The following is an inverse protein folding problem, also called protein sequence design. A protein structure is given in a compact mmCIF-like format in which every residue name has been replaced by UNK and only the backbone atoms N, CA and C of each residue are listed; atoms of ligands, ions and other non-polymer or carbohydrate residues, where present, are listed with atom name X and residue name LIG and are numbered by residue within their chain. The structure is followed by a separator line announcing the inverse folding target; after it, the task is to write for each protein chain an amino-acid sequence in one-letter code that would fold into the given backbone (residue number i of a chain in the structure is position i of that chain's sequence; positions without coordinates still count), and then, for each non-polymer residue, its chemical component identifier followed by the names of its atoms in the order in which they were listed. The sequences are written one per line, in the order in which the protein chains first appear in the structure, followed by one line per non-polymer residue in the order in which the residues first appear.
data_IF_413246630986
#
_entry.id   IF_413246630986
#
_cell.length_a   1.000
_cell.length_b   1.000
_cell.length_c   1.000
_cell.angle_alpha   90.00
_cell.angle_beta   90.00
_cell.angle_gamma   90.00
#
_symmetry.space_group_name_H-M   'P 1'
#
loop_
_entity.id
_entity.type
_entity.pdbx_description
1 polymer ?
#
# COMPACT_ATOMS: atom_id res chain seq x y z
N UNK A 1 44.81 -0.48 14.87
CA UNK A 1 44.01 -0.94 14.03
C UNK A 1 43.44 -1.79 14.75
N UNK A 2 42.20 -1.27 15.59
CA UNK A 2 41.19 -2.05 16.30
C UNK A 2 40.09 -1.46 16.14
N UNK A 3 39.69 -0.44 16.31
CA UNK A 3 38.46 0.46 16.33
C UNK A 3 37.83 0.95 15.09
N UNK A 4 38.33 0.00 13.67
CA UNK A 4 37.52 -0.14 12.10
C UNK A 4 36.76 -0.87 12.43
N UNK A 5 36.72 -1.78 12.98
CA UNK A 5 35.94 -3.73 12.91
C UNK A 5 34.18 -3.13 13.93
N UNK A 6 34.08 -2.38 14.92
CA UNK A 6 33.18 -2.00 15.25
C UNK A 6 32.06 -1.35 14.78
N UNK A 7 32.78 -0.56 13.87
CA UNK A 7 31.55 0.47 13.16
C UNK A 7 30.81 -0.10 11.97
N UNK A 8 31.52 -1.05 11.10
CA UNK A 8 31.27 -1.93 10.32
C UNK A 8 30.23 -2.51 10.41
N UNK A 9 30.56 -3.72 11.71
CA UNK A 9 29.27 -4.01 12.50
C UNK A 9 28.02 -4.01 12.63
N UNK A 10 27.82 -2.32 13.31
CA UNK A 10 26.84 -1.84 13.48
C UNK A 10 25.90 -1.37 12.51
N UNK A 11 26.66 -0.69 11.24
CA UNK A 11 26.41 -0.29 9.84
C UNK A 11 25.70 -1.69 9.48
N UNK A 12 26.13 -2.82 9.52
CA UNK A 12 24.85 -4.15 9.07
C UNK A 12 24.00 -4.28 9.83
N UNK A 13 24.32 -4.41 11.30
CA UNK A 13 23.08 -4.42 11.61
C UNK A 13 22.20 -3.23 11.91
N UNK A 14 21.95 -2.39 11.39
CA UNK A 14 20.83 -0.99 11.02
C UNK A 14 20.43 -0.83 9.59
N UNK A 15 21.03 -2.03 8.98
CA UNK A 15 20.61 -2.44 7.31
C UNK A 15 19.83 -3.48 7.77
N UNK A 16 19.48 -3.89 8.80
CA UNK A 16 18.50 -5.34 9.08
C UNK A 16 16.66 -4.76 9.23
N UNK A 17 16.96 -3.61 9.69
CA UNK A 17 15.59 -2.72 9.63
C UNK A 17 15.17 -2.14 8.50
N UNK A 18 14.60 -2.79 7.65
CA UNK A 18 14.16 -2.60 6.59
C UNK A 18 12.31 -2.86 6.38
N UNK A 19 11.45 -1.92 6.04
CA UNK A 19 10.10 -2.29 6.44
C UNK A 19 9.46 -3.44 5.95
N UNK A 20 10.36 -3.96 4.55
CA UNK A 20 10.05 -5.13 4.92
C UNK A 20 10.03 -6.08 5.68
N UNK A 21 11.34 -5.86 6.36
CA UNK A 21 11.53 -6.55 7.37
C UNK A 21 10.48 -6.73 8.70
N UNK A 22 10.12 -5.90 9.02
CA UNK A 22 9.21 -5.26 9.79
C UNK A 22 7.89 -6.04 9.64
N UNK A 23 7.25 -5.48 8.45
CA UNK A 23 6.22 -6.08 8.00
C UNK A 23 5.71 -7.68 8.22
N UNK A 24 6.89 -8.04 7.23
CA UNK A 24 7.35 -9.76 7.49
C UNK A 24 7.00 -10.15 9.14
N UNK A 25 7.82 -9.32 10.25
CA UNK A 25 7.57 -10.45 11.36
C UNK A 25 6.11 -9.45 12.17
N UNK A 26 5.56 -8.57 11.23
CA UNK A 26 4.41 -8.19 12.01
C UNK A 26 3.33 -9.47 11.52
N UNK A 27 3.10 -9.73 10.49
CA UNK A 27 2.27 -10.31 9.62
C UNK A 27 2.78 -11.64 9.36
N UNK A 28 3.45 -12.60 10.13
CA UNK A 28 4.01 -14.10 9.90
C UNK A 28 3.38 -14.86 8.58
N UNK A 29 2.21 -14.53 9.20
CA UNK A 29 1.25 -15.56 8.28
C UNK A 29 0.48 -15.09 7.49
N UNK A 30 0.84 -14.42 6.50
CA UNK A 30 0.23 -13.46 5.58
C UNK A 30 0.57 -14.16 4.24
N UNK A 31 0.01 -14.07 3.02
CA UNK A 31 0.29 -14.75 1.77
C UNK A 31 0.49 -13.31 1.38
N UNK A 32 1.57 -12.80 0.49
CA UNK A 32 1.95 -11.61 -0.13
C UNK A 32 1.71 -11.77 -1.57
N UNK A 33 1.00 -10.81 -2.33
CA UNK A 33 1.04 -11.00 -3.50
C UNK A 33 1.17 -9.65 -3.78
N UNK A 34 1.66 -9.18 -5.38
CA UNK A 34 2.24 -7.94 -5.72
C UNK A 34 0.98 -7.66 -7.00
N UNK A 35 1.05 -6.66 -7.26
CA UNK A 35 0.05 -6.20 -8.54
C UNK A 35 0.45 -4.85 -9.47
N UNK A 36 0.44 -4.79 -10.40
CA UNK A 36 0.89 -3.48 -10.98
C UNK A 36 0.13 -2.65 -11.48
N UNK A 37 -0.46 -1.16 -10.90
CA UNK A 37 -1.71 -0.46 -11.36
C UNK A 37 -1.32 0.37 -12.64
N UNK A 38 -2.29 0.82 -13.12
CA UNK A 38 -2.15 1.43 -14.34
C UNK A 38 -1.26 2.40 -14.65
N UNK A 39 -0.12 3.17 -13.19
CA UNK A 39 0.44 3.79 -13.54
C UNK A 39 2.06 3.13 -13.54
N UNK A 40 2.48 1.66 -13.63
CA UNK A 40 3.25 0.56 -13.80
C UNK A 40 4.09 0.51 -11.98
N UNK A 41 3.44 0.81 -11.01
CA UNK A 41 3.33 1.02 -9.53
C UNK A 41 3.12 -0.13 -9.15
N UNK A 42 3.71 -0.53 -8.49
CA UNK A 42 3.42 -2.08 -7.72
C UNK A 42 2.69 -1.78 -6.29
N UNK A 43 1.55 -1.84 -6.26
CA UNK A 43 0.92 -2.43 -4.90
C UNK A 43 0.78 -4.23 -4.43
N UNK A 44 1.21 -3.90 -3.15
CA UNK A 44 1.33 -5.12 -2.47
C UNK A 44 0.32 -5.38 -1.39
N UNK A 45 -0.11 -6.32 -1.30
CA UNK A 45 -1.75 -7.01 -0.51
C UNK A 45 -0.74 -8.29 0.36
N UNK A 46 -1.03 -8.10 1.68
CA UNK A 46 -0.71 -8.98 2.25
C UNK A 46 -2.21 -9.53 3.15
N UNK A 47 -2.79 -10.62 2.35
CA UNK A 47 -4.05 -11.48 2.74
C UNK A 47 -3.58 -12.74 3.94
N UNK A 48 -5.00 -12.97 4.49
CA UNK A 48 -5.00 -13.90 5.32
C UNK A 48 -4.40 -15.11 4.35
N UNK A 49 -4.32 -16.00 4.96
CA UNK A 49 -4.03 -17.68 3.83
C UNK A 49 -5.33 -18.42 3.52
N UNK A 50 -4.67 -18.95 2.66
CA UNK A 50 -5.87 -19.92 1.82
C UNK A 50 -5.89 -20.07 0.42
N UNK A 51 -6.68 -21.69 0.21
CA UNK A 51 -6.75 -21.91 -1.50
C UNK A 51 -7.20 -20.52 -2.28
N UNK A 52 -8.04 -19.54 -1.69
CA UNK A 52 -8.65 -18.58 -2.48
C UNK A 52 -7.46 -16.75 -2.19
N UNK A 53 -6.70 -17.32 -1.51
CA UNK A 53 -6.23 -15.51 -1.18
C UNK A 53 -5.54 -15.19 -2.10
N UNK A 54 -5.29 -15.78 -3.36
CA UNK A 54 -4.56 -14.67 -4.54
C UNK A 54 -5.97 -14.30 -5.47
N UNK A 55 -6.97 -14.98 -5.10
CA UNK A 55 -8.52 -14.44 -6.12
C UNK A 55 -8.81 -13.48 -5.23
N UNK A 56 -8.38 -13.33 -3.34
CA UNK A 56 -9.31 -12.50 -2.92
C UNK A 56 -8.17 -11.19 -3.18
N UNK A 57 -6.94 -11.06 -3.36
CA UNK A 57 -6.26 -10.31 -3.36
C UNK A 57 -6.28 -9.70 -4.66
N UNK A 58 -6.35 -10.54 -5.77
CA UNK A 58 -7.10 -9.88 -7.28
C UNK A 58 -7.99 -8.80 -7.14
N UNK A 59 -9.26 -9.73 -6.58
CA UNK A 59 -10.27 -8.67 -5.99
C UNK A 59 -9.97 -7.27 -4.82
N UNK A 60 -9.44 -7.17 -4.28
CA UNK A 60 -8.42 -5.86 -3.72
C UNK A 60 -8.14 -5.25 -4.10
N UNK A 61 -6.96 -5.69 -5.25
CA UNK A 61 -6.28 -4.82 -6.37
C UNK A 61 -7.34 -4.15 -7.19
N UNK A 62 -8.58 -4.82 -7.66
CA UNK A 62 -9.45 -4.22 -8.75
C UNK A 62 -9.92 -3.17 -7.85
N UNK A 63 -10.74 -3.39 -6.14
CA UNK A 63 -11.13 -2.64 -6.29
C UNK A 63 -10.71 -1.50 -5.95
N UNK A 64 -9.34 -1.50 -5.19
CA UNK A 64 -8.61 -0.29 -5.04
C UNK A 64 -8.44 0.57 -6.46
N UNK A 65 -7.88 0.02 -7.48
CA UNK A 65 -7.09 0.93 -8.65
C UNK A 65 -8.93 1.72 -9.06
N UNK A 66 -10.12 0.61 -9.20
CA UNK A 66 -11.06 1.79 -9.19
C UNK A 66 -11.93 2.80 -7.99
N UNK A 67 -11.41 2.58 -7.24
CA UNK A 67 -11.25 3.52 -6.24
C UNK A 67 -10.54 5.15 -6.58
N UNK A 68 -9.34 4.39 -6.67
CA UNK A 68 -8.29 5.19 -7.08
C UNK A 68 -8.34 6.35 -8.40
N UNK A 69 -8.93 5.77 -9.65
CA UNK A 69 -9.19 6.13 -10.54
C UNK A 69 -10.71 6.75 -10.64
N UNK A 70 -11.91 6.47 -9.66
CA UNK A 70 -12.64 7.31 -9.47
C UNK A 70 -12.19 8.63 -8.84
N UNK A 71 -11.27 8.89 -7.89
CA UNK A 71 -11.88 10.12 -7.09
C UNK A 71 -9.95 10.86 -7.98
N UNK A 72 -9.23 10.15 -8.75
CA UNK A 72 -8.67 11.13 -9.52
C UNK A 72 -9.37 11.61 -10.30
N UNK A 73 -10.32 10.95 -11.06
CA UNK A 73 -11.23 11.35 -12.39
C UNK A 73 -12.07 12.70 -11.52
N UNK A 74 -12.57 12.50 -10.44
CA UNK A 74 -13.32 13.53 -9.79
C UNK A 74 -12.48 14.75 -9.53
N UNK A 75 -11.14 14.74 -8.51
CA UNK A 75 -10.30 15.81 -8.87
C UNK A 75 -9.81 16.12 -9.93
N UNK A 76 -9.39 15.71 -11.14
CA UNK A 76 -9.16 16.28 -12.47
C UNK A 76 -10.28 16.99 -13.04
N UNK A 77 -11.56 17.00 -12.68
CA UNK A 77 -12.57 17.54 -12.94
C UNK A 77 -12.88 18.83 -11.95
N UNK A 78 -12.88 18.79 -11.10
CA UNK A 78 -12.78 19.35 -10.10
C UNK A 78 -11.85 20.87 -9.98
N UNK A 79 -10.83 20.74 -10.45
CA UNK A 79 -8.95 21.04 -10.63
C UNK A 79 -9.68 21.99 -12.19
N UNK A 80 -10.36 21.85 -12.85
CA UNK A 80 -10.14 22.09 -13.95
C UNK A 80 -11.45 22.82 -14.42
N UNK A 81 -12.30 22.53 -13.56
CA UNK A 81 -13.43 23.47 -13.55
C UNK A 81 -13.36 24.78 -12.31
N UNK A 82 -12.46 24.90 -11.58
CA UNK A 82 -12.32 25.72 -10.45
C UNK A 82 -13.39 25.55 -9.32
N UNK A 83 -14.04 24.42 -9.39
CA UNK A 83 -15.03 24.20 -8.87
C UNK A 83 -14.53 23.66 -7.30
N UNK A 84 -13.11 23.09 -6.61
CA UNK A 84 -12.96 22.83 -5.40
C UNK A 84 -11.61 23.19 -4.95
N UNK A 85 -11.68 23.44 -4.18
CA UNK A 85 -10.04 23.96 -3.22
C UNK A 85 -9.59 22.96 -2.84
N UNK A 86 -7.72 23.06 -3.27
CA UNK A 86 -6.80 22.19 -3.13
C UNK A 86 -7.48 21.64 -1.53
N UNK A 87 -7.23 22.25 -0.41
CA UNK A 87 -8.00 21.44 0.62
C UNK A 87 -9.24 20.41 0.69
N UNK A 88 -9.98 20.64 -0.40
CA UNK A 88 -10.89 20.12 0.14
C UNK A 88 -10.84 18.65 -1.02
N UNK A 89 -9.78 18.65 -2.03
CA UNK A 89 -9.66 17.78 -2.80
C UNK A 89 -8.53 16.42 -2.14
N UNK A 90 -7.52 17.04 -1.23
CA UNK A 90 -6.79 16.50 -0.46
C UNK A 90 -8.11 15.42 0.64
N UNK A 91 -8.64 16.50 1.43
CA UNK A 91 -9.56 15.90 2.13
C UNK A 91 -10.73 14.63 1.26
N UNK A 92 -11.25 14.65 0.37
CA UNK A 92 -11.42 14.01 -0.28
C UNK A 92 -10.81 12.52 -0.94
N UNK A 93 -9.52 12.82 -1.38
CA UNK A 93 -8.73 11.85 -1.71
C UNK A 93 -8.11 10.94 -0.03
N UNK A 94 -7.93 11.63 0.64
CA UNK A 94 -7.43 11.00 1.87
C UNK A 94 -8.62 10.17 2.78
N UNK A 95 -10.02 10.30 2.74
CA UNK A 95 -11.49 9.46 3.25
C UNK A 95 -11.53 8.61 2.29
N UNK A 96 -11.33 9.08 0.72
CA UNK A 96 -11.54 7.67 -0.34
C UNK A 96 -10.04 6.61 0.06
N UNK A 97 -8.75 7.04 -0.12
CA UNK A 97 -7.94 6.33 0.60
C UNK A 97 -7.96 5.35 1.70
N UNK A 98 -8.72 6.11 3.12
CA UNK A 98 -9.05 5.55 4.41
C UNK A 98 -10.27 4.52 4.16
N UNK A 99 -11.26 4.92 3.25
CA UNK A 99 -12.00 3.76 3.06
C UNK A 99 -11.92 2.39 2.50
N UNK A 100 -11.18 3.02 1.49
CA UNK A 100 -10.49 1.24 0.20
C UNK A 100 -9.69 0.94 1.29
N UNK A 101 -8.88 1.08 2.03
CA UNK A 101 -7.79 -0.06 2.88
C UNK A 101 -8.90 -0.31 4.14
N UNK A 102 -9.87 0.11 4.61
CA UNK A 102 -10.41 -0.46 5.36
C UNK A 102 -11.58 -1.19 4.64
N UNK A 103 -12.05 -1.19 3.62
CA UNK A 103 -12.82 -2.18 2.89
C UNK A 103 -12.35 -3.10 2.16
N UNK A 104 -10.93 -2.99 1.76
CA UNK A 104 -10.17 -4.47 1.40
C UNK A 104 -9.78 -5.15 2.54
N UNK A 105 -9.74 -4.81 3.43
CA UNK A 105 -9.27 -5.38 4.76
C UNK A 105 -10.69 -6.14 5.53
N UNK A 106 -11.73 -5.99 5.48
CA UNK A 106 -12.69 -6.21 6.14
C UNK A 106 -13.28 -7.06 4.63
N UNK A 107 -13.33 -6.13 3.79
CA UNK A 107 -14.24 -7.55 2.63
C UNK A 107 -13.25 -8.64 1.89
N UNK A 108 -11.91 -8.45 1.54
CA UNK A 108 -11.28 -9.41 0.76
C UNK A 108 -10.23 -9.79 2.04
N UNK A 109 -10.30 -9.77 3.47
CA UNK A 109 -9.38 -9.62 4.39
C UNK A 109 -7.20 -9.62 3.87
N UNK A 110 -7.29 -8.72 3.58
CA UNK A 110 -5.97 -8.35 2.76
C UNK A 110 -6.01 -7.09 3.45
N UNK A 111 -4.23 -6.76 3.64
CA UNK A 111 -3.78 -5.36 4.34
C UNK A 111 -2.87 -4.81 2.89
N UNK A 112 -3.49 -3.58 2.56
CA UNK A 112 -2.49 -3.06 1.63
C UNK A 112 -1.35 -2.31 2.06
N UNK A 113 0.06 -2.71 2.05
CA UNK A 113 1.15 -2.39 2.14
C UNK A 113 2.27 -1.08 1.92
N UNK A 114 1.98 -1.74 0.63
CA UNK A 114 3.05 -0.62 -0.05
C UNK A 114 2.60 -0.52 -1.30
N UNK A 115 3.34 0.90 -2.13
CA UNK A 115 2.73 1.42 -3.73
C UNK A 115 4.54 1.79 -3.54
N UNK A 116 4.95 1.38 -4.29
CA UNK A 116 6.68 1.21 -4.24
C UNK A 116 6.95 0.55 -5.52
#
# INVERSE_FOLDING_TARGET
MKSFAIIAVVALLLAGCTTDALISTAYPDRERFRFRNSDGDALTYLCAPGADAKARATKAHRYTDAQLTAVAKWAAGHIVNGTATSRQISARINAVAEKTVEETERRYKCLMIDAS
#
